data_IF_908576672735
#
_entry.id   IF_908576672735
#
_cell.length_a   1.000
_cell.length_b   1.000
_cell.length_c   1.000
_cell.angle_alpha   90.00
_cell.angle_beta   90.00
_cell.angle_gamma   90.00
#
_symmetry.space_group_name_H-M   'P 1'
#
loop_
_entity.id
_entity.type
_entity.pdbx_description
1 polymer ?
#
# COMPACT_ATOMS: atom_id res chain seq x y z
N UNK A 1 -4.64 -56.96 83.53
CA UNK A 1 -2.88 -56.75 83.88
C UNK A 1 -2.74 -56.32 82.34
N UNK A 2 -2.26 -55.45 82.83
CA UNK A 2 -1.13 -54.07 81.68
C UNK A 2 -2.19 -53.98 80.50
N UNK A 3 -2.13 -52.59 79.99
CA UNK A 3 -0.93 -51.41 80.03
C UNK A 3 -1.95 -50.80 78.77
N UNK A 4 -1.93 -49.65 79.13
CA UNK A 4 -1.45 -48.35 78.75
C UNK A 4 -2.24 -47.83 77.48
N UNK A 5 -2.27 -46.80 77.10
CA UNK A 5 -1.66 -45.34 76.36
C UNK A 5 -2.55 -44.39 76.79
N UNK A 6 -1.79 -42.64 76.84
CA UNK A 6 -2.27 -41.78 76.79
C UNK A 6 -2.05 -41.03 75.42
N UNK A 7 -3.10 -40.69 74.82
CA UNK A 7 -2.73 -39.30 73.68
C UNK A 7 -4.11 -38.74 73.94
N UNK A 8 -3.04 -37.46 74.07
CA UNK A 8 -3.85 -35.97 74.40
C UNK A 8 -4.41 -35.15 73.07
N UNK A 9 -5.39 -34.94 72.97
CA UNK A 9 -6.50 -34.48 71.65
C UNK A 9 -6.24 -32.92 72.02
N UNK A 10 -5.88 -32.32 71.04
CA UNK A 10 -6.27 -30.77 70.67
C UNK A 10 -7.21 -30.98 69.82
N UNK A 11 -8.15 -29.67 70.52
CA UNK A 11 -9.36 -29.63 69.51
C UNK A 11 -9.06 -28.51 69.23
N UNK A 12 -8.96 -27.80 67.65
CA UNK A 12 -8.96 -26.62 67.26
C UNK A 12 -9.70 -26.40 66.38
N UNK A 13 -10.88 -25.41 66.61
CA UNK A 13 -12.20 -25.30 65.50
C UNK A 13 -11.65 -24.74 63.76
N UNK A 14 -12.24 -25.25 63.20
CA UNK A 14 -11.71 -25.31 61.86
C UNK A 14 -12.46 -23.66 61.49
N UNK A 15 -12.14 -22.42 61.48
CA UNK A 15 -12.84 -21.26 60.47
C UNK A 15 -12.83 -21.48 59.05
N UNK A 16 -13.72 -20.96 58.48
CA UNK A 16 -14.34 -20.48 56.91
C UNK A 16 -13.05 -20.39 56.13
N UNK A 17 -13.32 -20.84 55.17
CA UNK A 17 -13.51 -20.23 53.85
C UNK A 17 -14.00 -20.94 52.63
N UNK A 18 -15.17 -21.18 51.78
CA UNK A 18 -15.56 -21.07 50.72
C UNK A 18 -14.70 -20.61 49.59
N UNK A 19 -13.69 -21.42 48.94
CA UNK A 19 -12.63 -21.23 47.84
C UNK A 19 -13.85 -21.42 46.65
N UNK A 20 -14.56 -20.28 46.26
CA UNK A 20 -15.08 -20.44 44.80
C UNK A 20 -14.14 -21.17 43.98
N UNK A 21 -14.17 -22.49 43.48
CA UNK A 21 -13.65 -22.67 42.27
C UNK A 21 -13.83 -22.14 41.16
N UNK A 22 -13.19 -21.05 40.62
CA UNK A 22 -13.49 -20.62 39.51
C UNK A 22 -12.72 -21.33 38.27
N UNK A 23 -13.63 -22.28 37.40
CA UNK A 23 -13.53 -23.00 36.41
C UNK A 23 -12.45 -21.70 35.47
N UNK A 24 -11.01 -22.05 35.31
CA UNK A 24 -11.22 -21.22 34.51
C UNK A 24 -10.91 -21.85 32.64
N UNK A 25 -11.97 -21.19 32.04
CA UNK A 25 -11.94 -21.47 30.62
C UNK A 25 -11.46 -21.50 30.39
N UNK A 26 -10.62 -22.64 29.41
CA UNK A 26 -9.93 -23.13 28.79
C UNK A 26 -9.00 -21.67 27.65
N UNK A 27 -8.07 -21.24 27.30
CA UNK A 27 -8.58 -20.06 26.22
C UNK A 27 -9.06 -20.73 25.16
N UNK A 28 -10.20 -20.18 23.97
CA UNK A 28 -10.57 -20.53 23.29
C UNK A 28 -9.46 -20.38 21.96
N UNK A 29 -9.46 -21.28 21.31
CA UNK A 29 -7.83 -21.75 20.46
C UNK A 29 -8.33 -20.78 19.26
N UNK A 30 -7.64 -19.83 19.00
CA UNK A 30 -7.98 -18.75 17.65
C UNK A 30 -7.43 -19.58 17.09
N UNK A 31 -8.33 -19.96 16.11
CA UNK A 31 -7.77 -20.85 14.73
C UNK A 31 -7.26 -19.68 13.93
N UNK A 32 -5.76 -19.54 14.10
CA UNK A 32 -5.20 -18.98 12.71
C UNK A 32 -5.81 -19.37 11.49
N UNK A 33 -6.28 -18.81 10.52
CA UNK A 33 -6.52 -19.16 9.47
C UNK A 33 -5.51 -18.65 8.01
N UNK A 34 -4.29 -19.60 8.23
CA UNK A 34 -3.46 -19.81 7.50
C UNK A 34 -4.14 -19.26 5.98
N UNK A 35 -4.02 -18.42 5.44
CA UNK A 35 -4.19 -18.11 3.94
C UNK A 35 -3.34 -18.49 3.32
N UNK A 36 -3.35 -19.57 2.94
CA UNK A 36 -2.46 -19.96 2.12
C UNK A 36 -1.80 -19.26 1.12
N UNK A 37 -0.42 -19.21 1.21
CA UNK A 37 -0.14 -18.17 0.18
C UNK A 37 0.10 -18.81 -1.59
N UNK A 38 -0.48 -17.79 -2.24
CA UNK A 38 -1.00 -17.96 -3.76
C UNK A 38 0.52 -17.91 -4.77
N UNK A 39 0.51 -18.84 -5.05
CA UNK A 39 2.12 -19.23 -5.61
C UNK A 39 2.35 -17.51 -6.82
N UNK A 40 3.47 -16.67 -6.46
CA UNK A 40 3.24 -15.45 -7.17
C UNK A 40 3.64 -15.94 -8.56
N UNK A 41 3.91 -16.93 -8.97
CA UNK A 41 4.17 -17.41 -10.33
C UNK A 41 3.02 -17.41 -11.51
N UNK A 42 1.59 -17.95 -10.38
CA UNK A 42 0.52 -18.12 -11.31
C UNK A 42 -0.09 -16.48 -11.61
N UNK A 43 0.67 -15.22 -11.39
CA UNK A 43 0.31 -14.03 -12.19
C UNK A 43 1.08 -13.97 -13.31
N UNK A 44 1.87 -14.34 -13.62
CA UNK A 44 3.36 -14.10 -14.88
C UNK A 44 2.65 -13.82 -16.17
N UNK A 45 1.42 -14.20 -16.30
CA UNK A 45 0.64 -14.20 -17.27
C UNK A 45 -0.06 -13.10 -17.53
N UNK A 46 -0.47 -12.57 -16.00
CA UNK A 46 -1.52 -10.93 -16.14
C UNK A 46 -0.78 -10.05 -16.68
N UNK A 47 -1.33 -9.24 -17.67
CA UNK A 47 -0.73 -8.44 -18.13
C UNK A 47 -1.59 -6.94 -17.90
N UNK A 48 -1.43 -5.68 -17.85
CA UNK A 48 -2.20 -4.66 -17.32
C UNK A 48 -2.73 -4.37 -18.92
N UNK A 49 -4.11 -4.42 -19.44
CA UNK A 49 -4.60 -4.03 -20.45
C UNK A 49 -5.31 -2.44 -20.24
N UNK A 50 -5.33 -1.55 -21.26
CA UNK A 50 -6.09 -0.41 -20.94
C UNK A 50 -7.42 -0.68 -21.29
N UNK A 51 -8.47 -0.47 -20.32
CA UNK A 51 -9.47 -0.37 -20.31
C UNK A 51 -10.61 0.90 -20.53
N UNK A 52 -9.99 1.90 -20.47
CA UNK A 52 -10.59 2.99 -20.74
C UNK A 52 -9.92 3.75 -22.09
N UNK A 53 -10.41 4.87 -22.94
CA UNK A 53 -10.19 6.13 -23.61
C UNK A 53 -8.73 5.64 -23.96
N UNK A 54 -8.12 5.18 -25.00
CA UNK A 54 -6.49 5.32 -25.59
C UNK A 54 -6.16 6.37 -25.68
N UNK A 55 -5.80 7.54 -24.81
CA UNK A 55 -6.18 8.69 -24.36
C UNK A 55 -6.76 9.71 -24.03
N UNK A 56 -7.26 9.16 -23.02
CA UNK A 56 -8.25 9.93 -21.86
C UNK A 56 -7.69 9.93 -20.24
N UNK A 57 -8.33 11.33 -19.68
CA UNK A 57 -7.47 11.84 -18.44
C UNK A 57 -7.19 13.26 -18.37
N UNK A 58 -6.87 13.53 -17.52
CA UNK A 58 -6.35 14.83 -17.38
C UNK A 58 -5.33 15.18 -17.58
N UNK A 59 -4.75 16.09 -18.13
CA UNK A 59 -3.30 16.44 -18.04
C UNK A 59 -3.62 17.94 -17.81
N UNK A 60 -2.05 18.49 -16.80
CA UNK A 60 -2.12 19.53 -16.53
C UNK A 60 -0.91 20.49 -16.74
N UNK A 61 0.26 19.33 -17.41
CA UNK A 61 1.51 20.17 -17.92
C UNK A 61 1.74 19.52 -19.08
N UNK A 62 2.42 20.56 -19.81
CA UNK A 62 2.53 20.10 -21.36
C UNK A 62 4.38 20.72 -21.57
N UNK A 63 4.87 20.07 -22.24
CA UNK A 63 6.41 20.54 -22.25
C UNK A 63 6.88 20.51 -23.53
N UNK A 64 7.17 21.04 -24.73
CA UNK A 64 7.75 21.16 -25.79
C UNK A 64 9.19 21.04 -25.88
N UNK A 65 9.69 20.52 -26.76
CA UNK A 65 11.28 19.70 -27.35
C UNK A 65 11.80 21.27 -28.14
N UNK A 66 12.56 22.20 -27.62
CA UNK A 66 12.99 23.08 -28.78
C UNK A 66 14.31 22.40 -29.70
N UNK A 67 13.86 22.07 -30.91
CA UNK A 67 14.09 22.04 -32.29
C UNK A 67 13.63 20.99 -32.94
N UNK A 68 12.52 20.38 -31.57
CA UNK A 68 11.84 18.97 -32.31
C UNK A 68 10.44 18.97 -32.25
N UNK A 69 9.94 19.44 -33.57
CA UNK A 69 8.74 19.92 -33.75
C UNK A 69 7.36 18.82 -33.64
N UNK A 70 7.77 17.71 -33.22
CA UNK A 70 7.16 16.71 -32.94
C UNK A 70 7.19 16.13 -31.77
N UNK A 71 7.92 16.06 -30.34
CA UNK A 71 8.22 15.85 -29.49
C UNK A 71 8.14 16.42 -28.65
N UNK A 72 7.16 15.94 -27.51
CA UNK A 72 6.76 16.66 -26.42
C UNK A 72 6.26 15.55 -25.10
N UNK A 73 5.72 16.59 -24.32
CA UNK A 73 5.17 15.41 -22.70
C UNK A 73 4.58 16.58 -22.41
N UNK A 74 3.43 15.13 -21.82
CA UNK A 74 2.73 15.88 -20.61
C UNK A 74 2.57 14.73 -19.59
N UNK A 75 2.38 15.20 -18.28
CA UNK A 75 1.98 15.42 -17.30
C UNK A 75 0.10 14.82 -16.80
N UNK A 76 0.26 13.45 -16.89
CA UNK A 76 -1.41 13.04 -16.30
C UNK A 76 -1.41 13.06 -14.68
N UNK A 77 -2.67 13.17 -14.26
CA UNK A 77 -2.89 13.52 -13.07
C UNK A 77 -3.39 12.09 -12.89
N UNK A 78 -2.66 11.50 -11.67
CA UNK A 78 -3.00 9.79 -11.50
C UNK A 78 -2.38 9.09 -12.43
N UNK A 79 -1.74 9.52 -13.34
CA UNK A 79 -0.84 8.79 -14.62
C UNK A 79 0.13 9.25 -14.69
N UNK A 80 1.17 9.84 -14.23
CA UNK A 80 2.12 10.01 -14.67
C UNK A 80 3.10 11.01 -15.63
N UNK A 81 4.66 10.80 -16.13
CA UNK A 81 4.79 11.49 -17.37
C UNK A 81 4.65 10.59 -18.31
N UNK A 82 4.03 11.35 -19.27
CA UNK A 82 3.91 10.60 -20.83
C UNK A 82 4.92 11.49 -22.39
N UNK A 83 5.35 10.70 -22.59
CA UNK A 83 5.99 11.57 -24.17
C UNK A 83 5.85 10.61 -25.19
N UNK A 84 5.35 11.52 -26.43
CA UNK A 84 5.50 11.67 -28.15
C UNK A 84 6.31 11.75 -28.99
N UNK A 85 6.97 11.24 -29.94
CA UNK A 85 7.61 11.73 -31.02
C UNK A 85 6.98 12.26 -32.27
N UNK A 86 6.05 11.91 -32.55
CA UNK A 86 5.42 11.57 -33.54
C UNK A 86 4.13 12.59 -33.90
N UNK A 87 4.04 13.69 -32.91
CA UNK A 87 3.07 14.69 -32.91
C UNK A 87 1.96 14.71 -32.21
N UNK A 88 2.12 13.59 -31.24
CA UNK A 88 0.68 13.01 -30.39
C UNK A 88 -0.03 12.36 -31.48
N UNK A 89 0.79 11.24 -32.45
CA UNK A 89 -0.07 10.00 -32.90
C UNK A 89 0.33 8.85 -31.57
N UNK A 90 1.18 8.73 -31.30
CA UNK A 90 1.65 7.96 -30.34
C UNK A 90 2.22 8.37 -29.16
N UNK A 91 1.94 7.74 -28.11
CA UNK A 91 2.69 7.78 -26.51
C UNK A 91 3.38 7.29 -25.73
N UNK A 92 3.89 6.83 -24.48
CA UNK A 92 4.70 6.13 -24.48
C UNK A 92 5.27 6.94 -23.33
N UNK A 93 4.58 5.70 -21.67
CA UNK A 93 4.81 6.22 -20.48
C UNK A 93 6.19 6.27 -19.86
N UNK A 94 6.92 7.09 -19.28
CA UNK A 94 8.01 7.18 -18.77
C UNK A 94 8.47 7.52 -17.69
N UNK A 95 7.45 7.00 -16.74
CA UNK A 95 7.52 6.86 -15.32
C UNK A 95 6.43 5.27 -14.59
N UNK A 96 6.58 4.88 -15.53
CA UNK A 96 6.10 3.21 -15.52
C UNK A 96 7.34 2.96 -14.67
N UNK A 97 6.55 2.15 -12.89
CA UNK A 97 7.43 1.85 -12.16
C UNK A 97 8.00 2.65 -11.20
N UNK A 98 7.75 3.87 -11.28
CA UNK A 98 8.08 5.07 -10.09
C UNK A 98 6.86 5.16 -9.08
N UNK A 99 6.95 5.32 -8.07
CA UNK A 99 5.74 5.89 -6.91
C UNK A 99 5.28 7.46 -7.47
N UNK A 100 5.28 7.58 -8.81
CA UNK A 100 4.89 9.16 -9.28
C UNK A 100 3.65 8.60 -9.93
N UNK A 101 2.48 9.37 -9.56
CA UNK A 101 1.09 9.46 -9.53
C UNK A 101 0.83 10.92 -10.29
N UNK A 102 0.60 11.46 -9.62
CA UNK A 102 0.20 13.07 -10.23
C UNK A 102 1.63 13.69 -10.76
N UNK A 103 1.26 14.69 -11.69
CA UNK A 103 2.08 15.33 -12.57
C UNK A 103 1.11 16.45 -12.64
N UNK A 104 2.25 17.83 -11.82
CA UNK A 104 1.53 19.21 -12.07
C UNK A 104 2.32 19.94 -12.76
N UNK A 105 3.36 20.32 -13.12
CA UNK A 105 4.23 20.91 -13.85
C UNK A 105 5.50 19.93 -14.51
N UNK A 106 6.30 21.03 -15.46
CA UNK A 106 6.70 19.58 -16.32
C UNK A 106 7.86 21.02 -17.41
N UNK A 107 9.17 20.34 -17.21
CA UNK A 107 9.61 21.37 -18.15
C UNK A 107 10.86 21.37 -18.52
N UNK A 108 11.74 21.19 -19.32
CA UNK A 108 13.06 20.69 -20.69
C UNK A 108 14.28 21.33 -20.79
N UNK A 109 14.96 21.07 -19.56
CA UNK A 109 16.21 21.42 -19.48
C UNK A 109 16.56 22.41 -20.82
N UNK A 110 16.84 23.79 -21.02
CA UNK A 110 17.22 24.54 -21.91
C UNK A 110 18.75 24.27 -22.36
N UNK A 111 20.06 24.18 -21.84
CA UNK A 111 20.94 23.60 -21.34
C UNK A 111 20.88 22.03 -22.59
N UNK A 112 20.08 21.29 -22.39
CA UNK A 112 20.07 19.90 -22.52
C UNK A 112 18.90 19.14 -22.96
N UNK A 113 17.97 19.36 -24.09
CA UNK A 113 16.74 18.68 -24.01
C UNK A 113 16.47 17.05 -23.82
N UNK A 114 17.81 16.54 -23.42
CA UNK A 114 17.25 15.08 -23.07
C UNK A 114 16.72 14.87 -21.53
N UNK A 115 17.06 15.97 -21.03
CA UNK A 115 16.61 16.34 -19.49
C UNK A 115 15.49 16.83 -19.20
N UNK A 116 14.52 16.48 -18.45
CA UNK A 116 13.75 16.92 -18.44
C UNK A 116 13.32 16.86 -16.24
N UNK A 117 12.85 18.68 -15.96
CA UNK A 117 11.95 18.67 -14.94
C UNK A 117 10.94 17.75 -14.38
N UNK A 118 10.63 17.53 -13.76
CA UNK A 118 9.09 16.66 -13.14
C UNK A 118 8.79 17.71 -11.81
N UNK A 119 7.42 18.37 -11.76
CA UNK A 119 6.85 18.87 -10.40
C UNK A 119 5.86 17.55 -10.34
N UNK A 120 5.98 16.93 -9.15
CA UNK A 120 4.96 15.84 -8.80
C UNK A 120 4.07 17.05 -7.80
N UNK A 121 2.50 16.16 -7.59
CA UNK A 121 1.21 16.57 -7.33
C UNK A 121 0.48 17.67 -8.28
N UNK A 122 -0.63 18.02 -7.72
CA UNK A 122 -0.97 18.68 -8.58
C UNK A 122 -2.37 19.98 -7.27
N UNK A 123 -2.34 20.94 -8.47
CA UNK A 123 -2.96 22.17 -8.01
C UNK A 123 -4.13 22.21 -7.55
N UNK A 124 -5.46 21.09 -8.89
CA UNK A 124 -6.28 21.61 -8.24
C UNK A 124 -7.22 20.10 -7.50
N UNK A 125 -7.61 20.10 -6.15
CA UNK A 125 -8.23 19.07 -5.70
C UNK A 125 -9.43 19.00 -6.26
N UNK A 126 -9.46 17.75 -6.79
CA UNK A 126 -10.36 16.82 -7.48
C UNK A 126 -10.38 15.11 -6.82
N UNK A 127 -11.83 14.75 -6.74
CA UNK A 127 -11.66 13.30 -6.78
C UNK A 127 -10.64 12.02 -7.32
N UNK A 128 -10.18 12.73 -8.13
CA UNK A 128 -9.00 11.89 -8.83
C UNK A 128 -7.52 12.53 -8.47
N UNK A 129 -7.36 12.82 -7.46
CA UNK A 129 -5.74 13.47 -7.21
C UNK A 129 -5.60 12.46 -6.26
N UNK A 130 -4.15 12.30 -6.39
CA UNK A 130 -3.20 11.50 -6.00
C UNK A 130 -1.99 12.74 -5.60
N UNK A 131 -1.45 11.99 -4.06
CA UNK A 131 -0.12 12.50 -3.65
C UNK A 131 0.91 12.42 -4.55
N UNK A 132 2.06 13.54 -4.51
CA UNK A 132 3.29 13.39 -5.08
C UNK A 132 4.10 13.65 -3.83
N UNK A 133 5.60 13.56 -4.06
CA UNK A 133 6.79 13.15 -3.30
C UNK A 133 7.54 14.47 -2.84
#
# INVERSE_FOLDING_TARGET
MRSRYVALGVVVPLAMAVIDTEAAAAPAAVVQETASAVNPSLFNALQWRCIGPYRGGRALAVAGVPGEANTFYFGAVAGGVWKTTDGGATWRPLTDGTPISSVGALAVAPSNPDIIYVGTGEAAPRGDMTYGD
#
